data_IF_352595005286
#
_entry.id   IF_352595005286
#
_cell.length_a   1.000
_cell.length_b   1.000
_cell.length_c   1.000
_cell.angle_alpha   90.00
_cell.angle_beta   90.00
_cell.angle_gamma   90.00
#
_symmetry.space_group_name_H-M   'P 1'
#
loop_
_entity.id
_entity.type
_entity.pdbx_description
1 polymer ?
#
# COMPACT_ATOMS: atom_id res chain seq x y z
N UNK A 1 44.26 -36.33 -54.90
CA UNK A 1 43.05 -36.93 -56.23
C UNK A 1 42.08 -36.43 -54.80
N UNK A 2 41.21 -35.10 -55.01
CA UNK A 2 40.01 -34.86 -56.21
C UNK A 2 39.19 -36.03 -56.18
N UNK A 3 37.57 -35.62 -55.59
CA UNK A 3 36.29 -35.46 -55.63
C UNK A 3 35.11 -35.07 -54.91
N UNK A 4 34.77 -33.80 -55.88
CA UNK A 4 33.65 -32.93 -55.27
C UNK A 4 32.27 -34.14 -55.94
N UNK A 5 30.93 -34.46 -55.67
CA UNK A 5 30.12 -34.36 -55.87
C UNK A 5 28.68 -33.93 -55.32
N UNK A 6 28.66 -32.93 -55.68
CA UNK A 6 27.02 -32.06 -56.47
C UNK A 6 25.84 -32.56 -56.07
N UNK A 7 25.31 -31.09 -55.13
CA UNK A 7 23.65 -30.91 -55.64
C UNK A 7 22.73 -30.93 -57.03
N UNK A 8 21.59 -31.60 -56.44
CA UNK A 8 20.58 -31.24 -57.41
C UNK A 8 19.91 -30.07 -57.19
N UNK A 9 19.38 -28.94 -58.12
CA UNK A 9 18.80 -28.07 -57.91
C UNK A 9 17.53 -28.38 -58.53
N UNK A 10 16.47 -28.09 -57.98
CA UNK A 10 14.97 -28.13 -58.10
C UNK A 10 14.32 -26.23 -58.15
N UNK A 11 13.97 -26.38 -59.09
CA UNK A 11 13.35 -24.44 -59.47
C UNK A 11 12.08 -24.09 -58.09
N UNK A 12 12.26 -22.43 -57.82
CA UNK A 12 11.90 -21.47 -57.97
C UNK A 12 10.07 -21.61 -57.28
N UNK A 13 10.23 -20.52 -56.28
CA UNK A 13 8.88 -19.38 -56.64
C UNK A 13 8.78 -18.47 -55.12
N UNK A 14 9.17 -17.54 -54.52
CA UNK A 14 8.73 -16.80 -55.77
C UNK A 14 7.69 -15.65 -54.99
N UNK A 15 8.21 -15.61 -53.60
CA UNK A 15 7.31 -14.15 -52.83
C UNK A 15 8.01 -13.22 -52.15
N UNK A 16 7.95 -12.28 -52.26
CA UNK A 16 8.75 -11.12 -52.13
C UNK A 16 8.42 -10.34 -50.52
N UNK A 17 9.95 -10.44 -49.53
CA UNK A 17 9.51 -9.75 -48.47
C UNK A 17 10.30 -8.80 -48.93
N UNK A 18 9.73 -7.51 -48.69
CA UNK A 18 10.73 -6.14 -48.98
C UNK A 18 11.92 -6.32 -47.27
N UNK A 19 13.05 -6.77 -47.72
CA UNK A 19 13.46 -6.27 -46.21
C UNK A 19 14.31 -4.97 -46.02
N UNK A 20 13.32 -4.06 -45.47
CA UNK A 20 14.37 -2.90 -45.33
C UNK A 20 15.19 -3.31 -43.92
N UNK A 21 16.22 -2.93 -44.24
CA UNK A 21 17.31 -2.91 -43.43
C UNK A 21 17.35 -2.09 -41.95
N UNK A 22 17.49 -2.44 -41.33
CA UNK A 22 17.09 -1.87 -39.48
C UNK A 22 18.72 -1.23 -39.39
N UNK A 23 18.61 -0.50 -39.96
CA UNK A 23 19.77 0.59 -39.13
C UNK A 23 19.75 1.26 -38.17
N UNK A 24 20.26 0.46 -36.84
CA UNK A 24 19.96 0.78 -35.76
C UNK A 24 21.00 2.57 -35.54
N UNK A 25 20.58 3.06 -36.09
CA UNK A 25 20.53 4.88 -35.81
C UNK A 25 19.86 4.96 -34.62
N UNK A 26 20.27 4.78 -33.15
CA UNK A 26 19.37 5.05 -31.88
C UNK A 26 19.40 6.93 -31.88
N UNK A 27 17.88 7.40 -32.31
CA UNK A 27 17.33 8.58 -32.62
C UNK A 27 17.39 9.33 -30.97
N UNK A 28 18.50 9.95 -30.57
CA UNK A 28 18.87 10.89 -29.28
C UNK A 28 17.04 11.55 -29.36
N UNK A 29 16.18 10.93 -28.31
CA UNK A 29 14.96 12.15 -27.95
C UNK A 29 15.28 13.36 -27.16
N UNK A 30 15.92 14.20 -28.31
CA UNK A 30 15.58 15.74 -27.57
C UNK A 30 14.72 15.72 -26.59
N UNK A 31 14.64 16.20 -25.14
CA UNK A 31 13.88 16.52 -24.65
C UNK A 31 13.44 18.17 -24.59
N UNK A 32 12.63 17.96 -25.81
CA UNK A 32 12.09 19.50 -25.37
C UNK A 32 10.44 19.67 -24.56
N UNK A 33 11.46 20.41 -23.53
CA UNK A 33 10.28 21.16 -22.44
C UNK A 33 9.06 21.48 -22.56
N UNK A 34 8.04 21.49 -21.70
CA UNK A 34 6.94 22.00 -21.31
C UNK A 34 7.93 21.95 -20.01
N UNK A 35 8.63 23.16 -19.31
CA UNK A 35 8.96 22.95 -18.10
C UNK A 35 7.91 22.86 -16.73
N UNK A 36 8.83 21.85 -16.27
CA UNK A 36 8.51 21.81 -14.68
C UNK A 36 10.10 22.32 -14.45
N UNK A 37 10.10 23.44 -13.53
CA UNK A 37 11.23 24.59 -12.85
C UNK A 37 12.19 23.57 -12.17
N UNK A 38 12.88 22.37 -12.26
CA UNK A 38 13.28 21.14 -11.38
C UNK A 38 14.34 22.09 -10.45
N UNK A 39 14.76 21.85 -9.48
CA UNK A 39 15.72 22.41 -8.45
C UNK A 39 16.35 21.32 -8.22
N UNK A 40 17.85 20.71 -8.66
CA UNK A 40 18.26 19.81 -7.57
C UNK A 40 19.10 20.25 -6.22
N UNK A 41 19.24 19.69 -5.60
CA UNK A 41 19.80 19.38 -4.12
C UNK A 41 21.16 19.96 -4.54
N UNK A 42 21.66 19.08 -5.37
CA UNK A 42 23.28 19.48 -5.54
C UNK A 42 23.86 20.80 -5.97
N UNK A 43 22.88 21.57 -6.12
CA UNK A 43 22.94 22.90 -7.14
C UNK A 43 23.06 24.04 -6.04
N UNK A 44 22.64 23.41 -4.46
CA UNK A 44 22.71 24.19 -2.96
C UNK A 44 23.52 23.40 -2.32
N UNK A 45 24.52 22.73 -2.65
CA UNK A 45 25.59 22.38 -2.01
C UNK A 45 25.49 20.60 -1.06
N UNK A 46 24.32 19.93 -2.11
CA UNK A 46 24.33 18.45 -1.26
C UNK A 46 24.81 17.60 -1.86
N UNK A 47 26.04 16.87 -0.93
CA UNK A 47 26.77 15.96 -1.98
C UNK A 47 25.87 14.73 -2.00
N UNK A 48 25.32 13.88 -1.23
CA UNK A 48 24.56 12.89 -1.52
C UNK A 48 26.00 11.76 -1.40
N UNK A 49 26.93 12.06 -0.70
CA UNK A 49 28.36 10.88 -0.49
C UNK A 49 27.62 9.79 1.02
N UNK A 50 26.48 9.81 1.56
CA UNK A 50 26.49 9.27 2.73
C UNK A 50 26.68 9.76 3.96
N UNK A 51 27.82 10.39 3.85
CA UNK A 51 28.58 11.03 5.14
C UNK A 51 28.07 12.47 5.38
N UNK A 52 28.03 13.04 4.15
CA UNK A 52 27.79 15.07 4.94
C UNK A 52 26.64 14.98 5.34
N UNK A 53 26.00 15.96 6.62
CA UNK A 53 25.11 16.28 6.79
C UNK A 53 24.39 17.13 5.51
N UNK A 54 23.53 16.58 4.89
CA UNK A 54 23.03 17.50 3.49
C UNK A 54 21.73 18.43 4.05
N UNK A 55 21.65 18.78 5.44
CA UNK A 55 20.42 18.91 5.62
C UNK A 55 19.74 20.18 5.65
N UNK A 56 21.12 21.45 5.26
CA UNK A 56 21.09 22.53 5.28
C UNK A 56 21.32 22.92 3.85
N UNK A 57 21.58 22.32 2.54
CA UNK A 57 21.57 22.53 1.49
C UNK A 57 20.21 21.81 1.22
N UNK A 58 19.77 20.57 1.59
CA UNK A 58 18.42 20.18 1.01
C UNK A 58 17.31 21.05 1.67
N UNK A 59 17.52 21.91 2.52
CA UNK A 59 16.64 22.68 2.96
C UNK A 59 16.51 24.27 2.31
N UNK A 60 17.82 24.48 1.71
CA UNK A 60 18.44 25.84 0.94
C UNK A 60 17.76 25.64 -0.62
N UNK A 61 17.83 24.51 -1.02
CA UNK A 61 17.08 23.93 -2.28
C UNK A 61 15.76 23.72 -2.51
N UNK A 62 14.64 23.54 -1.52
CA UNK A 62 13.73 23.45 -1.34
C UNK A 62 12.84 24.87 -0.92
N UNK A 63 13.48 25.64 0.25
CA UNK A 63 12.93 27.11 0.32
C UNK A 63 13.13 27.56 -1.44
N UNK A 64 14.02 27.24 -2.08
CA UNK A 64 13.93 27.80 -3.81
C UNK A 64 12.87 27.28 -4.46
N UNK A 65 13.05 26.00 -4.00
CA UNK A 65 12.00 25.37 -4.72
C UNK A 65 10.48 25.74 -4.97
N UNK A 66 10.36 26.05 -2.96
CA UNK A 66 8.83 26.89 -2.96
C UNK A 66 8.93 28.70 -3.48
N UNK A 67 9.99 29.17 -3.32
CA UNK A 67 9.90 30.59 -4.21
C UNK A 67 9.49 30.28 -5.57
N UNK A 68 9.86 29.24 -6.35
CA UNK A 68 9.32 29.65 -7.91
C UNK A 68 7.97 29.21 -7.77
N UNK A 69 7.29 28.28 -6.53
CA UNK A 69 5.76 28.19 -6.83
C UNK A 69 5.05 29.63 -6.64
N UNK A 70 4.02 29.62 -8.10
CA UNK A 70 3.05 30.53 -7.58
C UNK A 70 2.56 30.08 -8.91
N UNK A 71 0.74 30.41 -8.51
CA UNK A 71 -0.41 29.50 -8.25
C UNK A 71 -0.44 28.56 -9.14
N UNK A 72 -0.24 28.39 -10.53
CA UNK A 72 0.34 27.46 -11.51
C UNK A 72 1.29 26.03 -11.60
N UNK A 73 2.76 26.61 -11.08
CA UNK A 73 3.79 25.93 -11.05
C UNK A 73 4.58 25.11 -10.35
N UNK A 74 3.38 24.15 -9.74
CA UNK A 74 4.86 23.38 -8.52
C UNK A 74 5.93 23.09 -9.13
N UNK A 75 7.08 22.79 -8.18
CA UNK A 75 8.13 23.16 -8.40
C UNK A 75 9.10 21.66 -8.06
N UNK A 76 9.68 20.71 -8.75
CA UNK A 76 10.11 19.43 -8.78
C UNK A 76 11.93 19.93 -7.57
N UNK A 77 11.64 19.40 -6.71
CA UNK A 77 12.77 19.06 -5.90
C UNK A 77 13.72 17.91 -6.44
N UNK A 78 14.95 18.02 -6.92
CA UNK A 78 15.30 16.90 -7.22
C UNK A 78 16.54 16.34 -7.28
N UNK A 79 17.00 14.96 -6.55
CA UNK A 79 17.50 14.13 -6.08
C UNK A 79 18.31 13.47 -6.62
N UNK A 80 19.59 13.27 -7.54
CA UNK A 80 19.99 12.66 -7.97
C UNK A 80 20.46 11.40 -7.29
N UNK A 81 20.96 10.35 -7.71
CA UNK A 81 21.64 9.10 -7.26
C UNK A 81 22.80 9.36 -6.11
N UNK A 82 22.18 8.80 -4.90
CA UNK A 82 22.97 9.33 -4.15
C UNK A 82 22.92 8.93 -2.86
N UNK A 83 22.77 9.09 -1.17
CA UNK A 83 22.93 8.86 0.01
C UNK A 83 22.49 9.93 1.02
N UNK A 84 21.85 10.63 1.30
CA UNK A 84 21.80 12.04 1.82
C UNK A 84 21.46 11.95 3.37
N UNK A 85 22.43 12.44 3.94
CA UNK A 85 22.56 11.99 5.14
C UNK A 85 21.69 13.58 5.57
N UNK A 86 20.42 13.68 6.67
CA UNK A 86 19.73 14.70 7.08
C UNK A 86 19.53 14.39 8.16
N UNK A 87 19.50 15.55 8.96
CA UNK A 87 18.74 15.59 10.52
C UNK A 87 16.73 15.72 10.82
N UNK A 88 16.31 15.24 9.53
CA UNK A 88 14.72 15.25 9.60
C UNK A 88 14.35 16.36 8.41
N UNK A 89 13.69 16.38 7.42
CA UNK A 89 12.93 17.68 6.31
C UNK A 89 11.29 17.70 7.34
N UNK A 90 10.87 18.91 6.65
CA UNK A 90 10.05 19.28 6.97
C UNK A 90 9.84 19.75 5.03
N UNK A 91 8.48 19.16 4.52
CA UNK A 91 8.11 19.50 3.36
C UNK A 91 6.85 20.32 3.14
N UNK A 92 7.27 21.23 1.82
CA UNK A 92 6.48 22.68 1.71
C UNK A 92 5.74 22.39 1.00
N UNK A 93 4.19 23.25 0.69
CA UNK A 93 3.58 23.05 -0.18
C UNK A 93 4.24 23.23 -1.78
N UNK A 94 3.44 22.52 -2.79
CA UNK A 94 3.64 22.35 -4.11
C UNK A 94 5.09 22.07 -4.42
N UNK A 95 5.87 21.74 -3.41
CA UNK A 95 7.11 20.79 -3.89
C UNK A 95 7.14 19.28 -3.92
N UNK A 96 7.84 18.83 -5.09
CA UNK A 96 7.41 17.54 -5.49
C UNK A 96 9.15 16.96 -5.67
N UNK A 97 8.78 16.41 -4.32
CA UNK A 97 10.52 15.60 -4.80
C UNK A 97 10.75 14.06 -5.43
N UNK A 98 11.76 14.44 -6.05
CA UNK A 98 11.85 13.13 -7.16
C UNK A 98 13.67 12.50 -7.10
N UNK A 99 13.68 11.27 -6.61
CA UNK A 99 15.01 10.63 -6.93
C UNK A 99 15.02 10.03 -8.17
N UNK A 100 15.98 9.50 -8.59
CA UNK A 100 16.12 8.07 -9.71
C UNK A 100 15.72 7.20 -9.11
N UNK A 101 14.84 6.51 -8.27
CA UNK A 101 14.38 5.31 -8.08
C UNK A 101 14.30 5.22 -6.65
N UNK A 102 13.46 4.33 -5.58
CA UNK A 102 13.86 4.00 -4.56
C UNK A 102 14.94 2.76 -4.82
N UNK A 103 16.22 2.87 -3.25
CA UNK A 103 17.29 2.60 -3.64
C UNK A 103 18.45 3.02 -4.24
N UNK A 104 18.07 3.88 -4.86
CA UNK A 104 18.87 4.75 -5.56
C UNK A 104 19.38 6.17 -4.93
N UNK A 105 18.50 7.15 -4.42
CA UNK A 105 18.28 8.30 -4.19
C UNK A 105 17.71 8.17 -2.66
N UNK A 106 18.90 8.21 -1.74
CA UNK A 106 18.14 7.54 -0.33
C UNK A 106 18.37 8.97 0.35
N UNK A 107 17.29 9.20 1.04
CA UNK A 107 17.09 10.17 2.13
C UNK A 107 17.65 9.45 3.60
N UNK A 108 18.63 9.87 4.58
CA UNK A 108 18.39 8.97 5.58
C UNK A 108 18.80 9.43 6.95
N UNK A 109 18.31 9.05 8.23
CA UNK A 109 18.61 10.20 9.24
C UNK A 109 20.23 9.95 9.76
N UNK A 110 20.38 11.00 10.23
CA UNK A 110 22.37 11.10 10.82
C UNK A 110 21.94 10.17 12.02
N UNK A 111 22.84 9.57 12.12
CA UNK A 111 22.84 8.76 13.65
C UNK A 111 23.00 9.18 14.74
N UNK A 112 22.08 8.80 15.35
CA UNK A 112 21.60 9.31 16.82
C UNK A 112 20.58 10.48 16.69
N UNK A 113 20.06 10.69 15.63
CA UNK A 113 19.05 11.39 15.67
C UNK A 113 17.53 11.19 15.56
N UNK A 114 16.57 12.05 16.60
CA UNK A 114 15.29 11.63 17.30
C UNK A 114 14.66 12.93 16.24
N UNK A 115 14.09 12.53 14.75
CA UNK A 115 13.23 12.87 14.25
C UNK A 115 12.20 12.17 13.17
N UNK A 116 11.40 12.71 12.01
CA UNK A 116 10.94 11.75 11.47
C UNK A 116 11.81 12.06 10.03
N UNK A 117 11.64 10.88 9.27
CA UNK A 117 12.89 11.56 8.12
C UNK A 117 12.46 12.53 7.19
N UNK A 118 10.92 12.90 7.14
CA UNK A 118 10.32 13.59 6.19
C UNK A 118 8.99 13.04 7.19
N UNK A 119 8.14 15.00 6.93
CA UNK A 119 7.26 15.10 8.04
C UNK A 119 6.55 16.16 7.01
N UNK A 120 5.63 16.28 7.20
CA UNK A 120 4.15 16.96 5.79
C UNK A 120 4.07 17.97 7.03
N UNK A 121 3.68 19.12 7.32
CA UNK A 121 3.35 20.27 8.41
C UNK A 121 2.05 20.47 8.20
N UNK A 122 1.45 20.69 8.76
CA UNK A 122 -0.28 21.03 9.53
C UNK A 122 -0.88 21.71 7.63
N UNK A 123 0.09 22.60 7.51
CA UNK A 123 -0.26 23.93 6.43
C UNK A 123 0.16 22.94 5.00
N UNK A 124 0.91 21.90 4.76
CA UNK A 124 1.08 22.04 3.82
C UNK A 124 0.24 21.00 3.08
N UNK A 125 -0.04 21.56 1.37
CA UNK A 125 -1.03 20.51 0.90
C UNK A 125 0.04 20.75 -0.80
N UNK A 126 -0.44 19.82 -1.67
CA UNK A 126 -0.54 19.33 -3.06
C UNK A 126 1.08 19.41 -3.03
N UNK A 127 1.88 18.25 -2.65
CA UNK A 127 2.62 18.24 -2.98
C UNK A 127 3.00 16.33 -3.22
N UNK A 128 4.33 15.76 -3.75
CA UNK A 128 4.52 14.50 -4.39
C UNK A 128 6.07 14.20 -3.58
N UNK A 129 6.36 12.80 -3.58
CA UNK A 129 7.57 12.15 -3.46
C UNK A 129 7.80 10.87 -4.42
N UNK A 130 8.00 11.13 -5.39
CA UNK A 130 8.57 9.98 -6.30
C UNK A 130 10.05 9.53 -6.29
N UNK A 131 10.21 7.94 -6.01
CA UNK A 131 11.47 7.25 -6.84
C UNK A 131 12.74 7.81 -5.40
N UNK A 132 12.18 7.68 -4.10
CA UNK A 132 13.24 8.09 -2.90
C UNK A 132 12.67 7.68 -2.50
N UNK A 133 14.17 6.69 -1.48
CA UNK A 133 13.99 5.49 0.09
C UNK A 133 13.75 7.47 0.76
N UNK A 134 13.44 6.42 2.24
CA UNK A 134 13.09 7.18 3.62
C UNK A 134 13.56 6.38 4.46
N UNK A 135 14.74 6.59 4.79
CA UNK A 135 15.83 5.89 6.04
C UNK A 135 16.18 6.12 7.23
N UNK A 136 15.05 5.50 8.73
CA UNK A 136 15.19 6.15 9.09
C UNK A 136 16.27 5.60 10.53
N UNK A 137 17.48 5.12 9.72
CA UNK A 137 18.89 5.02 10.17
C UNK A 137 18.42 4.74 11.04
N UNK A 138 17.63 3.73 12.27
CA UNK A 138 17.47 2.96 13.58
C UNK A 138 18.40 1.90 13.83
N UNK A 139 19.12 1.15 13.12
CA UNK A 139 20.61 0.60 13.17
C UNK A 139 21.57 1.27 13.97
N UNK A 140 21.69 2.52 13.90
CA UNK A 140 22.58 3.93 14.14
C UNK A 140 21.85 4.64 15.41
N UNK A 141 21.08 4.58 15.94
CA UNK A 141 20.27 5.16 16.77
C UNK A 141 19.54 6.09 16.80
N UNK A 142 18.86 5.92 15.31
CA UNK A 142 17.93 6.88 14.49
C UNK A 142 16.72 6.65 15.63
N UNK A 143 15.93 7.98 15.77
CA UNK A 143 14.41 7.59 16.33
C UNK A 143 12.76 8.27 16.06
N UNK A 144 12.08 7.70 14.88
CA UNK A 144 11.27 8.39 14.34
C UNK A 144 10.46 7.82 13.08
N UNK A 145 9.70 8.19 12.36
CA UNK A 145 8.66 7.57 11.67
C UNK A 145 10.10 7.63 10.30
N UNK A 146 9.17 7.23 9.40
CA UNK A 146 10.12 7.64 7.71
C UNK A 146 9.24 8.36 7.28
N UNK A 147 8.01 8.22 7.12
CA UNK A 147 7.08 9.28 6.66
C UNK A 147 5.79 9.83 8.05
N UNK A 148 6.04 11.15 8.38
CA UNK A 148 4.73 11.44 9.35
C UNK A 148 4.22 12.91 8.66
N UNK A 149 2.05 12.98 8.95
CA UNK A 149 1.88 14.16 8.74
C UNK A 149 2.02 14.43 10.66
N UNK A 150 2.38 15.85 10.45
CA UNK A 150 1.98 16.64 11.59
C UNK A 150 0.01 16.31 12.41
N UNK A 151 0.17 16.50 13.74
CA UNK A 151 -1.57 16.24 14.31
C UNK A 151 -1.77 18.20 13.76
N UNK A 152 -3.03 17.91 13.23
CA UNK A 152 -3.57 18.89 13.00
C UNK A 152 -4.81 19.19 13.95
N UNK A 153 -4.86 20.16 14.63
CA UNK A 153 -5.61 20.55 16.23
C UNK A 153 -7.03 20.59 15.79
N UNK A 154 -7.82 20.36 14.46
CA UNK A 154 -9.12 21.45 14.43
C UNK A 154 -9.91 20.30 13.59
N UNK A 155 -11.03 19.99 14.14
CA UNK A 155 -12.01 18.98 12.95
C UNK A 155 -11.91 19.19 11.71
N UNK A 156 -12.51 18.69 10.96
CA UNK A 156 -12.62 19.20 9.47
C UNK A 156 -13.11 20.52 9.43
N UNK A 157 -12.25 21.53 9.05
CA UNK A 157 -12.46 23.05 8.71
C UNK A 157 -12.38 22.78 7.24
N UNK A 158 -13.24 21.89 6.54
CA UNK A 158 -13.29 21.96 5.21
C UNK A 158 -13.10 23.79 5.03
N UNK A 159 -12.05 24.15 4.33
CA UNK A 159 -12.13 24.93 2.65
C UNK A 159 -11.83 26.18 3.32
N UNK A 160 -10.68 26.99 3.30
CA UNK A 160 -10.40 28.31 2.57
C UNK A 160 -10.63 27.97 0.86
N UNK A 161 -12.11 28.14 0.70
CA UNK A 161 -12.85 28.51 -0.42
C UNK A 161 -12.43 29.53 -1.56
N UNK A 162 -11.61 30.29 -1.03
CA UNK A 162 -11.13 31.75 -1.47
C UNK A 162 -9.83 31.39 -2.99
N UNK A 163 -9.00 30.36 -2.33
CA UNK A 163 -7.77 30.60 -2.81
C UNK A 163 -6.74 29.27 -3.42
N UNK A 164 -7.29 27.63 -2.54
CA UNK A 164 -6.74 27.18 -3.11
C UNK A 164 -5.15 27.04 -2.85
N UNK A 165 -4.72 28.15 -1.70
CA UNK A 165 -3.23 28.49 -1.93
C UNK A 165 -2.68 28.06 0.06
N UNK A 166 -2.12 28.71 0.59
CA UNK A 166 -1.25 28.31 2.02
C UNK A 166 -2.16 28.72 2.83
N UNK A 167 -2.48 28.28 4.13
CA UNK A 167 -3.25 28.18 5.02
C UNK A 167 -1.96 27.60 6.62
N UNK A 168 -2.79 27.92 7.61
CA UNK A 168 -1.77 27.70 8.74
C UNK A 168 -1.91 26.15 8.90
N UNK A 169 -3.76 25.65 8.52
CA UNK A 169 -4.09 24.41 8.79
C UNK A 169 -4.12 24.10 7.21
N UNK A 170 -4.29 22.74 6.55
CA UNK A 170 -4.53 22.29 5.62
C UNK A 170 -4.56 20.29 5.95
N UNK A 171 -6.12 20.52 6.18
CA UNK A 171 -6.58 18.88 6.69
C UNK A 171 -6.40 17.99 5.06
N UNK A 172 -6.63 18.64 4.14
CA UNK A 172 -6.66 18.10 2.67
C UNK A 172 -5.45 18.39 2.12
N UNK A 173 -4.60 16.84 2.05
CA UNK A 173 -3.31 16.70 1.81
C UNK A 173 -3.11 16.67 -0.06
N UNK A 174 -3.69 16.71 -1.20
CA UNK A 174 -3.40 16.19 -2.22
C UNK A 174 -1.72 15.44 -2.23
N UNK A 175 -1.81 14.99 -1.24
CA UNK A 175 0.22 14.31 -1.51
C UNK A 175 0.14 12.87 -2.19
N UNK A 176 0.76 12.91 -3.14
CA UNK A 176 1.05 11.39 -3.90
C UNK A 176 2.61 11.15 -3.54
N UNK A 177 2.49 9.58 -3.36
CA UNK A 177 3.66 9.28 -3.01
C UNK A 177 3.60 8.15 -4.40
N UNK A 178 4.83 7.54 -4.74
CA UNK A 178 4.71 6.51 -5.83
C UNK A 178 6.71 5.89 -6.08
N UNK A 179 5.92 5.03 -6.09
CA UNK A 179 7.56 4.47 -5.83
C UNK A 179 8.66 4.71 -4.85
N UNK A 180 7.98 4.76 -3.79
CA UNK A 180 8.91 5.12 -2.20
C UNK A 180 8.83 3.67 -1.49
N UNK A 181 10.20 3.90 -0.96
CA UNK A 181 10.75 3.01 0.07
C UNK A 181 10.30 3.45 1.39
N UNK A 182 10.05 2.64 2.50
CA UNK A 182 10.18 3.68 3.75
C UNK A 182 10.73 2.20 4.55
N UNK A 183 11.80 2.72 5.68
CA UNK A 183 12.85 1.71 5.83
C UNK A 183 13.94 1.95 6.68
N UNK A 184 13.95 0.88 7.77
CA UNK A 184 14.63 0.94 9.35
C UNK A 184 14.51 2.08 10.26
N UNK A 185 13.40 2.51 10.20
CA UNK A 185 12.54 3.67 11.55
C UNK A 185 12.28 2.74 12.30
N UNK A 186 12.57 3.43 13.71
CA UNK A 186 12.36 3.33 14.83
C UNK A 186 10.97 3.12 15.57
N UNK A 187 9.84 3.92 14.44
CA UNK A 187 8.42 3.28 15.04
C UNK A 187 7.83 3.18 13.49
N UNK A 188 7.00 4.03 12.39
CA UNK A 188 6.06 3.94 11.71
C UNK A 188 6.90 3.70 10.16
N UNK A 189 6.87 2.93 9.43
CA UNK A 189 7.09 3.18 7.86
C UNK A 189 6.33 5.09 7.82
N UNK A 190 4.80 4.62 7.50
CA UNK A 190 3.99 5.48 7.00
C UNK A 190 3.32 5.85 8.96
N UNK A 191 3.33 6.85 9.30
CA UNK A 191 2.78 7.56 10.23
C UNK A 191 1.13 8.81 9.43
N UNK A 192 0.44 8.64 9.49
CA UNK A 192 -0.98 9.53 9.65
C UNK A 192 -1.46 9.94 10.69
N UNK A 193 -1.98 11.10 10.82
CA UNK A 193 -2.25 12.04 11.76
C UNK A 193 -3.80 11.67 12.12
N UNK A 194 -4.54 12.31 12.61
CA UNK A 194 -6.01 12.28 12.63
C UNK A 194 -6.11 13.80 11.27
N UNK A 195 -7.05 13.76 11.22
CA UNK A 195 -7.96 15.18 9.93
C UNK A 195 -6.79 15.06 9.15
N UNK A 196 -5.75 14.21 8.42
CA UNK A 196 -5.31 14.27 7.49
C UNK A 196 -5.92 13.28 6.36
N UNK A 197 -6.05 13.73 5.22
CA UNK A 197 -6.82 12.84 4.32
C UNK A 197 -6.34 13.65 2.88
N UNK A 198 -6.54 12.55 2.01
CA UNK A 198 -6.62 12.60 0.24
C UNK A 198 -5.14 13.05 0.39
N UNK A 199 -4.42 11.77 0.69
CA UNK A 199 -2.90 10.93 0.77
C UNK A 199 -2.80 9.92 -0.46
N UNK A 200 -2.49 10.10 -1.24
CA UNK A 200 -2.51 8.36 -2.18
C UNK A 200 -1.45 8.03 -2.75
N UNK A 201 -1.06 7.02 -2.06
CA UNK A 201 0.28 5.70 -2.22
C UNK A 201 0.14 5.09 -2.78
N UNK A 202 1.14 4.56 -3.88
CA UNK A 202 1.07 3.46 -5.18
C UNK A 202 2.62 3.02 -5.66
N UNK A 203 2.28 1.76 -5.28
CA UNK A 203 3.72 1.07 -6.23
C UNK A 203 4.81 1.47 -4.46
N UNK A 204 4.59 1.19 -3.30
CA UNK A 204 5.52 1.56 -2.11
C UNK A 204 6.06 -0.05 -1.40
N UNK A 205 6.83 0.55 -1.42
CA UNK A 205 7.87 -0.90 -0.25
C UNK A 205 7.74 -0.14 1.32
N UNK A 206 7.36 -1.11 2.16
CA UNK A 206 8.18 -0.85 3.71
C UNK A 206 8.70 -2.08 4.04
N UNK A 207 9.90 -1.93 4.77
CA UNK A 207 10.57 -2.73 5.43
C UNK A 207 10.99 -2.29 6.59
N UNK A 208 11.08 -3.45 7.55
CA UNK A 208 11.89 -3.39 8.85
C UNK A 208 11.84 -1.91 9.30
N UNK A 209 10.27 -1.69 10.15
CA UNK A 209 9.93 -0.37 11.07
C UNK A 209 9.44 -1.01 12.08
N UNK A 210 10.22 -0.28 13.33
CA UNK A 210 9.68 -0.53 14.60
C UNK A 210 8.63 -0.86 15.05
N UNK A 211 7.53 -0.29 14.61
CA UNK A 211 6.17 -0.21 15.16
C UNK A 211 5.00 -1.25 14.18
N UNK A 212 4.63 0.15 13.10
CA UNK A 212 3.53 -0.17 12.07
C UNK A 212 4.50 -0.06 10.75
N UNK A 213 3.61 -0.68 10.06
CA UNK A 213 4.50 -0.69 8.33
C UNK A 213 3.20 0.75 7.88
N UNK A 214 2.54 1.17 8.21
CA UNK A 214 1.41 1.99 8.00
C UNK A 214 0.73 2.16 9.10
N UNK A 215 0.86 3.24 9.86
CA UNK A 215 -0.59 3.63 10.78
C UNK A 215 -1.53 4.44 10.21
N UNK A 216 -2.73 4.76 10.45
CA UNK A 216 -3.37 5.72 9.89
C UNK A 216 -4.58 6.20 10.81
N UNK A 217 -4.69 7.42 11.61
CA UNK A 217 -6.29 7.80 12.02
C UNK A 217 -6.39 8.73 10.27
N UNK A 218 -5.54 8.97 9.71
CA UNK A 218 -6.56 10.18 8.69
C UNK A 218 -7.78 9.06 8.15
N UNK A 219 -8.96 9.91 7.21
CA UNK A 219 -9.60 9.61 6.32
C UNK A 219 -9.29 9.85 5.24
N UNK A 220 -10.07 9.06 4.13
CA UNK A 220 -10.53 9.32 2.49
C UNK A 220 -9.23 9.21 2.16
N UNK A 221 -8.07 8.38 2.38
CA UNK A 221 -6.63 8.34 1.89
C UNK A 221 -7.12 6.48 0.88
N UNK A 222 -5.71 6.56 0.05
CA UNK A 222 -5.62 5.20 -0.96
C UNK A 222 -4.30 5.22 -0.71
N UNK A 223 -4.18 3.70 -0.66
CA UNK A 223 -2.86 2.59 -0.57
C UNK A 223 -3.04 1.70 -1.86
N UNK A 224 -2.35 1.47 -2.78
CA UNK A 224 -2.17 0.71 -3.40
C UNK A 224 -0.82 -0.08 -4.14
N UNK A 225 -0.63 -1.67 -4.47
CA UNK A 225 0.01 -1.86 -5.03
C UNK A 225 1.54 -1.43 -4.19
N UNK A 226 1.42 -2.11 -2.89
CA UNK A 226 2.00 -2.69 -1.75
C UNK A 226 3.03 -3.95 -1.58
N UNK A 227 3.91 -3.51 -0.83
CA UNK A 227 4.82 -4.94 -0.24
C UNK A 227 5.23 -4.25 1.35
N UNK A 228 4.66 -5.07 2.49
CA UNK A 228 5.08 -4.38 3.24
C UNK A 228 5.54 -5.30 4.67
N UNK A 229 6.52 -5.41 5.08
CA UNK A 229 7.58 -6.19 5.46
C UNK A 229 8.30 -6.01 6.71
N UNK A 230 8.61 -7.09 8.04
CA UNK A 230 9.33 -7.39 9.42
C UNK A 230 8.71 -5.76 9.53
N UNK A 231 7.40 -5.13 9.72
CA UNK A 231 7.36 -4.30 10.75
C UNK A 231 6.90 -4.49 12.52
N UNK A 232 7.14 -4.46 13.25
CA UNK A 232 7.52 -4.85 15.23
C UNK A 232 6.40 -5.45 15.44
N UNK A 233 5.08 -4.44 14.88
CA UNK A 233 3.60 -4.68 15.48
C UNK A 233 3.14 -5.37 14.82
N UNK A 234 2.21 -4.20 13.86
CA UNK A 234 1.93 -4.78 12.41
C UNK A 234 1.91 -3.93 11.08
N UNK A 235 1.79 -4.80 10.13
CA UNK A 235 1.89 -4.43 9.03
C UNK A 235 1.11 -3.24 8.08
N UNK A 236 -0.53 -3.14 8.60
CA UNK A 236 -1.28 -2.31 8.47
C UNK A 236 -2.01 -1.66 10.12
N UNK A 237 -2.13 -0.51 10.25
CA UNK A 237 -3.36 -0.13 11.43
C UNK A 237 -3.98 0.81 10.64
N UNK A 238 -5.19 0.41 11.08
CA UNK A 238 -6.20 1.69 10.20
C UNK A 238 -7.12 2.38 11.29
N UNK A 239 -7.16 3.03 12.25
CA UNK A 239 -7.28 3.19 13.29
C UNK A 239 -9.02 4.48 13.08
N UNK A 240 -8.72 4.83 12.13
CA UNK A 240 -10.01 6.04 11.62
C UNK A 240 -10.71 5.04 10.32
N UNK A 241 -11.61 5.85 9.31
CA UNK A 241 -12.62 5.47 8.40
C UNK A 241 -12.18 5.69 6.92
N UNK A 242 -13.06 5.37 6.28
CA UNK A 242 -12.83 5.86 4.72
C UNK A 242 -11.62 6.10 4.07
N UNK A 243 -10.63 4.93 4.70
CA UNK A 243 -9.76 4.22 3.82
C UNK A 243 -9.25 3.17 2.64
N UNK A 244 -8.54 3.23 1.94
CA UNK A 244 -8.71 2.42 0.96
C UNK A 244 -7.94 1.15 0.44
N UNK A 245 -7.32 0.17 0.56
CA UNK A 245 -5.97 -0.78 0.09
C UNK A 245 -6.72 -1.52 -0.76
N UNK A 246 -5.31 -1.91 -1.83
CA UNK A 246 -5.77 -2.08 -2.64
C UNK A 246 -4.76 -3.25 -3.40
N UNK A 247 -4.60 -4.15 -3.61
CA UNK A 247 -3.28 -4.81 -4.18
C UNK A 247 -2.02 -4.90 -3.20
N UNK A 248 -2.14 -5.52 -2.45
CA UNK A 248 -0.73 -5.59 -1.53
C UNK A 248 -0.31 -6.16 -0.67
N UNK A 249 0.65 -6.86 -0.13
CA UNK A 249 0.91 -8.02 0.59
C UNK A 249 1.50 -7.45 1.78
N UNK A 250 1.33 -8.36 2.75
CA UNK A 250 1.57 -7.93 3.97
C UNK A 250 2.51 -9.23 4.88
N UNK A 251 3.60 -9.10 5.21
CA UNK A 251 4.63 -10.35 5.23
C UNK A 251 5.40 -10.12 6.07
N UNK A 252 5.55 -11.16 7.10
CA UNK A 252 6.38 -11.33 8.07
C UNK A 252 6.45 -10.15 9.27
N UNK A 253 5.14 -9.55 9.38
CA UNK A 253 4.81 -8.60 10.81
C UNK A 253 4.56 -9.01 11.94
N UNK A 254 4.44 -8.47 12.69
CA UNK A 254 4.46 -9.06 14.49
C UNK A 254 5.44 -9.73 15.34
N UNK A 255 6.40 -9.69 14.85
CA UNK A 255 7.93 -10.01 14.87
C UNK A 255 8.57 -9.48 16.58
N UNK A 256 8.34 -8.54 17.15
CA UNK A 256 8.45 -7.65 18.11
C UNK A 256 7.79 -7.70 19.39
N UNK A 257 6.20 -7.46 18.36
CA UNK A 257 5.24 -7.48 19.51
C UNK A 257 3.85 -8.03 18.77
N UNK A 258 3.13 -9.07 18.93
CA UNK A 258 2.51 -9.57 18.50
C UNK A 258 0.97 -9.83 19.52
N UNK A 259 0.36 -8.47 19.55
CA UNK A 259 -0.47 -8.06 20.06
C UNK A 259 -1.71 -7.79 18.97
N UNK A 260 -1.77 -7.02 17.63
CA UNK A 260 -2.22 -6.97 16.92
C UNK A 260 -2.00 -7.70 15.77
N UNK A 261 -2.83 -7.90 14.75
CA UNK A 261 -2.87 -8.84 13.65
C UNK A 261 -1.98 -8.07 12.78
N UNK A 262 -1.77 -8.46 11.31
CA UNK A 262 -0.93 -8.25 10.65
C UNK A 262 -1.57 -6.67 9.59
N UNK A 263 -2.71 -7.00 9.82
CA UNK A 263 -3.46 -6.06 9.32
C UNK A 263 -4.68 -6.01 10.40
N UNK A 264 -4.63 -4.58 10.92
CA UNK A 264 -5.84 -4.26 12.25
C UNK A 264 -6.50 -3.14 11.70
N UNK A 265 -7.75 -3.51 11.89
CA UNK A 265 -8.66 -2.32 11.49
C UNK A 265 -9.53 -2.13 12.35
N UNK A 266 -9.94 -0.64 13.03
CA UNK A 266 -10.48 -0.54 13.78
C UNK A 266 -11.49 0.55 14.01
N UNK A 267 -11.01 1.72 12.77
CA UNK A 267 -11.78 2.51 12.20
C UNK A 267 -12.89 2.15 11.54
N UNK A 268 -14.31 2.46 10.83
CA UNK A 268 -15.52 2.12 9.98
C UNK A 268 -15.24 2.61 8.44
N UNK A 269 -15.61 1.63 7.69
CA UNK A 269 -16.06 2.05 6.17
C UNK A 269 -14.87 2.07 5.28
N UNK A 270 -13.91 0.91 6.19
CA UNK A 270 -12.46 0.96 5.61
C UNK A 270 -12.86 0.08 4.11
N UNK A 271 -12.19 0.24 3.12
CA UNK A 271 -12.66 -1.35 2.02
C UNK A 271 -11.10 -1.79 2.17
N UNK A 272 -10.90 -2.72 1.72
CA UNK A 272 -9.07 -3.30 1.47
C UNK A 272 -9.94 -4.46 0.60
N UNK A 273 -9.27 -4.75 0.09
CA UNK A 273 -9.30 -5.40 -1.66
C UNK A 273 -8.09 -5.89 -2.02
N UNK A 274 -7.85 -7.40 -2.58
CA UNK A 274 -6.79 -8.15 -2.83
C UNK A 274 -5.67 -7.82 -1.64
N UNK A 275 -5.89 -7.96 -0.80
CA UNK A 275 -4.30 -8.00 -0.03
C UNK A 275 -4.18 -9.19 0.82
N UNK A 276 -3.49 -9.27 0.92
CA UNK A 276 -2.61 -10.81 1.30
C UNK A 276 -1.63 -10.51 1.87
N UNK A 277 -2.46 -11.34 3.97
CA UNK A 277 -1.75 -11.41 4.48
C UNK A 277 -1.01 -12.91 4.86
N UNK A 278 0.45 -12.54 4.76
CA UNK A 278 1.68 -14.35 4.36
C UNK A 278 2.24 -14.00 5.68
N UNK A 279 2.07 -15.33 6.40
CA UNK A 279 3.69 -15.67 7.38
C UNK A 279 4.21 -14.61 7.94
N UNK A 280 2.73 -13.81 8.85
CA UNK A 280 2.64 -12.90 10.07
C UNK A 280 3.16 -13.79 11.41
N UNK A 281 3.76 -13.24 12.12
CA UNK A 281 3.91 -14.12 13.32
C UNK A 281 2.57 -13.84 14.08
N UNK A 282 1.83 -13.06 13.95
CA UNK A 282 0.23 -13.02 14.35
C UNK A 282 -0.94 -13.15 13.45
N UNK A 283 -1.76 -12.99 13.93
CA UNK A 283 -3.20 -12.98 12.86
C UNK A 283 -2.82 -12.49 11.55
N UNK A 284 -3.84 -13.20 10.53
CA UNK A 284 -3.43 -11.97 9.61
C UNK A 284 -4.43 -10.93 9.58
N UNK A 285 -5.59 -11.13 9.51
CA UNK A 285 -6.57 -9.83 9.68
C UNK A 285 -7.35 -9.92 11.16
N UNK A 286 -7.93 -8.81 11.40
CA UNK A 286 -8.93 -8.23 12.59
C UNK A 286 -9.24 -7.16 12.05
N UNK A 287 -10.56 -7.24 12.35
CA UNK A 287 -11.70 -6.43 11.62
C UNK A 287 -12.41 -6.03 13.41
N UNK A 288 -12.44 -5.02 13.52
CA UNK A 288 -12.94 -4.32 15.35
C UNK A 288 -13.56 -2.90 15.04
N UNK A 289 -13.67 -3.00 13.26
CA UNK A 289 -14.47 -1.29 13.10
C UNK A 289 -15.88 -1.65 12.77
N UNK A 290 -16.31 -0.74 11.93
CA UNK A 290 -17.79 -0.74 11.80
C UNK A 290 -18.27 -0.54 9.94
N UNK A 291 -18.64 -1.49 9.50
CA UNK A 291 -19.24 -1.26 7.76
C UNK A 291 -18.20 -1.43 7.20
N UNK A 292 -17.08 -1.94 7.46
CA UNK A 292 -15.91 -2.29 6.74
C UNK A 292 -16.24 -3.40 5.68
N UNK A 293 -15.14 -3.27 4.62
CA UNK A 293 -15.39 -4.25 3.34
C UNK A 293 -14.02 -5.05 3.19
N UNK A 294 -13.94 -6.29 3.54
CA UNK A 294 -12.71 -6.98 3.05
C UNK A 294 -12.85 -7.89 1.73
N UNK A 295 -12.78 -7.63 0.17
CA UNK A 295 -13.12 -8.38 -0.65
C UNK A 295 -11.63 -9.15 -1.73
N UNK A 296 -12.05 -10.19 -1.71
CA UNK A 296 -10.53 -10.65 -2.23
C UNK A 296 -9.31 -11.19 -1.16
N UNK A 297 -9.18 -10.37 0.12
CA UNK A 297 -8.03 -10.98 1.00
C UNK A 297 -7.65 -12.25 1.05
N UNK A 298 -6.82 -12.24 0.69
CA UNK A 298 -6.03 -13.88 1.72
C UNK A 298 -5.13 -13.36 2.86
N UNK A 299 -5.75 -14.82 3.82
CA UNK A 299 -4.96 -14.95 4.96
C UNK A 299 -3.81 -16.31 4.74
N UNK A 300 -2.81 -16.18 4.76
CA UNK A 300 -1.83 -17.17 4.07
C UNK A 300 -0.82 -17.68 5.35
N UNK A 301 -0.85 -18.69 6.53
CA UNK A 301 0.05 -19.35 6.93
C UNK A 301 0.70 -18.41 7.79
N UNK A 302 -0.06 -17.55 8.68
CA UNK A 302 -0.17 -16.10 9.43
C UNK A 302 0.24 -17.49 11.07
N UNK A 303 -0.02 -16.43 11.89
CA UNK A 303 1.13 -16.90 13.12
C UNK A 303 2.01 -17.78 13.06
N UNK A 304 2.79 -17.66 11.94
CA UNK A 304 4.37 -18.04 12.26
C UNK A 304 5.31 -17.92 13.41
N UNK A 305 5.88 -19.03 13.83
CA UNK A 305 6.61 -19.23 15.16
C UNK A 305 8.08 -18.62 14.77
N UNK A 306 8.65 -17.79 15.69
CA UNK A 306 10.18 -17.20 15.60
C UNK A 306 11.20 -18.56 15.48
N UNK A 307 11.49 -18.65 14.88
CA UNK A 307 12.92 -19.62 15.01
C UNK A 307 12.46 -20.77 14.47
N UNK A 308 11.31 -21.17 13.77
CA UNK A 308 10.67 -22.58 13.76
C UNK A 308 10.06 -22.18 12.02
N UNK A 309 11.03 -22.30 10.84
CA UNK A 309 10.15 -22.64 9.74
C UNK A 309 9.49 -23.18 9.58
N UNK A 310 8.92 -24.08 10.28
CA UNK A 310 8.21 -25.81 10.18
C UNK A 310 6.89 -25.74 10.80
N UNK A 311 6.91 -24.32 11.49
CA UNK A 311 5.75 -23.88 12.37
C UNK A 311 5.07 -22.81 12.34
N UNK A 312 3.20 -23.28 12.11
CA UNK A 312 2.83 -21.94 12.33
C UNK A 312 2.00 -21.98 13.73
N UNK A 313 1.44 -21.13 14.21
CA UNK A 313 0.94 -20.97 15.81
C UNK A 313 -0.39 -21.85 15.43
N UNK A 314 -1.32 -22.72 16.15
CA UNK A 314 -2.38 -23.37 16.60
C UNK A 314 -3.22 -22.26 17.01
N UNK A 315 -3.18 -20.99 17.26
CA UNK A 315 -3.62 -19.56 18.07
C UNK A 315 -3.59 -18.51 17.18
N UNK A 316 -3.06 -18.34 16.05
CA UNK A 316 -3.14 -17.33 15.59
C UNK A 316 -2.87 -17.57 13.85
N UNK A 317 -4.23 -17.23 13.18
CA UNK A 317 -4.33 -17.43 11.56
C UNK A 317 -6.03 -16.94 11.18
N UNK A 318 -5.77 -16.57 9.84
CA UNK A 318 -6.82 -16.59 9.30
C UNK A 318 -7.35 -14.93 9.92
N UNK A 319 -9.08 -14.65 9.83
CA UNK A 319 -10.03 -13.42 10.40
C UNK A 319 -9.65 -13.38 11.68
N UNK A 320 -10.19 -12.38 12.15
CA UNK A 320 -11.03 -12.41 13.38
C UNK A 320 -11.62 -10.63 13.20
N UNK A 321 -13.46 -11.36 13.63
CA UNK A 321 -14.11 -10.51 13.50
C UNK A 321 -14.99 -10.57 14.19
N UNK A 322 -15.00 -8.70 15.08
CA UNK A 322 -15.51 -8.25 16.27
C UNK A 322 -16.19 -6.99 15.63
N UNK A 323 -16.07 -6.64 14.69
CA UNK A 323 -16.86 -5.21 14.38
C UNK A 323 -18.41 -5.74 13.72
N UNK A 324 -18.97 -4.34 13.45
CA UNK A 324 -20.47 -4.80 13.37
C UNK A 324 -21.12 -4.03 11.47
N UNK A 325 -21.43 -4.85 11.11
CA UNK A 325 -21.93 -4.31 9.64
C UNK A 325 -21.30 -4.56 8.16
N UNK A 326 -19.88 -5.30 8.37
CA UNK A 326 -18.57 -5.98 7.81
C UNK A 326 -19.41 -6.79 6.40
N UNK A 327 -18.42 -6.69 5.49
CA UNK A 327 -18.65 -7.55 4.47
C UNK A 327 -17.05 -7.99 3.75
N UNK A 328 -17.60 -9.10 3.89
CA UNK A 328 -16.17 -10.42 3.90
C UNK A 328 -16.64 -11.17 2.59
N UNK A 329 -16.25 -10.84 1.52
CA UNK A 329 -16.49 -11.50 0.24
C UNK A 329 -15.40 -11.67 -0.81
N UNK A 330 -15.09 -12.99 -1.10
CA UNK A 330 -14.59 -14.04 -1.65
C UNK A 330 -12.78 -13.92 -0.93
N UNK A 331 -12.52 -13.94 -0.11
CA UNK A 331 -11.65 -13.93 1.04
C UNK A 331 -11.55 -15.28 1.03
N UNK A 332 -10.00 -15.55 1.53
CA UNK A 332 -9.98 -17.43 1.36
C UNK A 332 -8.53 -16.82 2.63
N UNK A 333 -8.83 -17.94 3.72
CA UNK A 333 -7.70 -18.48 4.39
C UNK A 333 -7.05 -19.72 4.08
N UNK A 334 -5.69 -19.81 4.06
CA UNK A 334 -5.06 -21.28 3.54
C UNK A 334 -4.10 -21.35 4.70
N UNK A 335 -3.29 -22.44 4.55
CA UNK A 335 -1.93 -22.66 5.26
C UNK A 335 -1.11 -24.12 3.84
N UNK A 336 -0.47 -23.62 3.61
CA UNK A 336 0.19 -24.25 2.89
C UNK A 336 1.45 -24.94 3.23
N UNK A 337 1.68 -24.45 4.62
CA UNK A 337 2.60 -25.03 5.36
C UNK A 337 2.17 -26.36 6.08
N UNK A 338 2.71 -27.74 6.02
CA UNK A 338 2.02 -29.21 5.90
C UNK A 338 1.72 -29.15 8.10
N UNK A 339 1.12 -30.36 8.29
CA UNK A 339 0.91 -30.31 9.53
C UNK A 339 1.58 -30.19 10.14
N UNK A 340 1.62 -29.53 11.40
CA UNK A 340 2.49 -29.19 12.76
C UNK A 340 2.81 -30.41 13.51
N UNK A 341 3.78 -30.41 14.02
CA UNK A 341 4.50 -32.19 14.40
C UNK A 341 3.32 -32.83 15.16
N UNK A 342 2.78 -32.49 15.62
CA UNK A 342 1.80 -32.64 16.31
C UNK A 342 0.80 -33.54 15.40
N UNK A 343 0.33 -33.57 14.07
CA UNK A 343 -0.32 -33.68 13.01
C UNK A 343 -1.59 -32.81 12.94
N UNK A 344 -1.41 -31.88 13.64
CA UNK A 344 -2.79 -30.51 13.09
C UNK A 344 -2.19 -29.62 12.11
N UNK A 345 -3.47 -28.96 11.86
CA UNK A 345 -3.10 -28.00 10.77
C UNK A 345 -2.75 -26.41 11.52
N UNK A 346 -1.90 -25.45 11.19
CA UNK A 346 -1.88 -24.79 11.70
C UNK A 346 -2.82 -24.24 12.63
N UNK A 347 -4.13 -23.23 11.61
CA UNK A 347 -5.22 -22.60 11.46
C UNK A 347 -5.91 -23.61 12.52
N UNK A 348 -6.46 -22.98 13.89
CA UNK A 348 -7.56 -23.60 14.02
C UNK A 348 -9.14 -23.87 13.03
N UNK A 349 -9.54 -22.40 13.37
CA UNK A 349 -10.65 -21.94 12.13
C UNK A 349 -9.71 -20.81 11.13
N UNK A 350 -10.65 -21.23 10.24
CA UNK A 350 -10.44 -20.07 9.29
C UNK A 350 -10.56 -18.75 9.65
N UNK A 351 -11.98 -18.27 10.50
CA UNK A 351 -12.29 -17.09 11.10
C UNK A 351 -13.04 -17.20 12.58
N UNK A 352 -12.73 -16.57 13.59
CA UNK A 352 -13.27 -16.27 14.57
C UNK A 352 -14.30 -14.95 14.59
N UNK A 353 -15.57 -15.42 15.01
CA UNK A 353 -16.46 -14.31 15.22
C UNK A 353 -16.71 -14.14 16.55
N UNK A 354 -16.45 -12.57 16.75
CA UNK A 354 -16.50 -12.14 18.51
C UNK A 354 -17.85 -11.46 18.39
N UNK A 355 -18.50 -10.99 17.46
CA UNK A 355 -19.50 -10.43 17.11
C UNK A 355 -20.12 -10.73 16.04
N UNK A 356 -21.58 -11.34 15.94
CA UNK A 356 -22.48 -11.70 14.41
C UNK A 356 -23.18 -10.95 14.19
N UNK A 357 -23.35 -9.46 14.31
CA UNK A 357 -24.20 -8.23 14.39
C UNK A 357 -24.24 -8.16 12.76
N UNK A 358 -24.75 -8.31 11.59
CA UNK A 358 -25.02 -7.89 10.21
C UNK A 358 -24.04 -7.97 9.23
N UNK A 359 -23.23 -9.39 9.80
CA UNK A 359 -22.00 -8.94 8.91
C UNK A 359 -22.38 -9.77 7.56
N UNK A 360 -22.06 -9.63 6.27
CA UNK A 360 -22.16 -11.16 5.23
C UNK A 360 -20.72 -11.72 5.06
N UNK A 361 -20.65 -12.46 5.46
CA UNK A 361 -19.50 -13.05 5.31
C UNK A 361 -19.57 -14.55 4.67
N UNK A 362 -18.87 -14.69 3.34
CA UNK A 362 -17.75 -15.49 2.41
C UNK A 362 -16.59 -15.58 2.26
N UNK A 363 -16.19 -16.40 3.29
CA UNK A 363 -14.53 -16.38 3.74
C UNK A 363 -14.37 -18.27 3.06
N UNK A 364 -14.09 -18.51 1.97
CA UNK A 364 -13.50 -19.56 1.86
C UNK A 364 -12.42 -20.02 2.52
N UNK A 365 -11.91 -21.90 2.95
CA UNK A 365 -10.81 -21.91 3.60
C UNK A 365 -10.51 -23.49 3.05
N UNK A 366 -9.16 -23.45 3.03
CA UNK A 366 -8.22 -24.97 2.81
C UNK A 366 -7.09 -24.79 3.91
N UNK A 367 -7.43 -26.57 4.45
CA UNK A 367 -6.16 -26.43 5.21
C UNK A 367 -6.43 -26.03 6.90
N UNK A 368 -7.64 -26.08 6.70
CA UNK A 368 -8.01 -25.76 8.35
C UNK A 368 -8.14 -26.78 9.21
N UNK A 369 -8.12 -26.90 10.75
CA UNK A 369 -8.85 -27.81 11.81
C UNK A 369 -9.71 -28.03 11.71
N UNK A 370 -10.80 -27.14 11.65
CA UNK A 370 -12.21 -26.96 12.13
C UNK A 370 -13.07 -26.15 10.96
N UNK A 371 -14.38 -26.76 10.94
CA UNK A 371 -14.85 -25.47 9.85
C UNK A 371 -15.32 -24.58 10.64
N UNK A 372 -15.68 -23.15 9.56
CA UNK A 372 -16.64 -22.23 10.65
C UNK A 372 -17.13 -22.48 11.22
N UNK A 373 -17.23 -21.26 12.51
CA UNK A 373 -18.02 -21.53 13.44
C UNK A 373 -19.94 -20.87 12.56
N UNK A 374 -20.79 -21.62 13.07
CA UNK A 374 -22.07 -21.51 12.13
C UNK A 374 -22.84 -20.16 12.84
N UNK A 375 -22.35 -19.38 11.73
CA UNK A 375 -23.53 -18.26 11.51
C UNK A 375 -25.17 -17.98 11.45
N UNK A 376 -25.91 -18.23 12.75
CA UNK A 376 -26.97 -18.00 11.96
C UNK A 376 -26.95 -16.89 11.28
N UNK A 377 -27.72 -17.04 10.23
CA UNK A 377 -28.07 -16.14 9.28
C UNK A 377 -28.80 -14.99 9.97
N UNK A 378 -28.42 -13.66 9.97
CA UNK A 378 -29.33 -12.57 10.68
C UNK A 378 -30.61 -12.23 10.14
N UNK A 379 -31.55 -12.43 10.79
CA UNK A 379 -32.74 -12.50 10.06
C UNK A 379 -33.05 -11.15 9.66
N UNK A 380 -33.16 -11.44 8.12
CA UNK A 380 -33.87 -10.00 7.33
C UNK A 380 -34.95 -9.24 8.10
N UNK A 381 -34.27 -8.45 8.77
CA UNK A 381 -35.41 -7.05 9.08
C UNK A 381 -35.75 -6.64 7.72
N UNK A 382 -37.22 -6.49 7.33
CA UNK A 382 -37.33 -5.70 6.62
C UNK A 382 -37.87 -5.98 5.20
N UNK A 383 -38.98 -5.56 4.79
CA UNK A 383 -39.29 -6.08 3.24
C UNK A 383 -38.36 -5.53 2.23
N UNK A 384 -38.23 -6.58 1.23
CA UNK A 384 -37.51 -6.17 0.04
C UNK A 384 -37.87 -5.34 -1.02
N UNK A 385 -36.95 -4.39 -1.37
CA UNK A 385 -37.04 -3.14 -2.19
C UNK A 385 -36.32 -3.79 -3.27
N UNK A 386 -37.28 -3.38 -4.29
CA UNK A 386 -36.87 -4.44 -6.26
C UNK A 386 -35.64 -2.64 -6.13
N UNK A 387 -35.10 -3.47 -6.95
CA UNK A 387 -33.39 -2.86 -7.86
C UNK A 387 -32.14 -3.41 -7.60
N UNK A 388 -31.89 -3.91 -8.75
CA UNK A 388 -30.12 -4.10 -9.40
C UNK A 388 -29.65 -5.26 -10.09
N UNK A 389 -28.52 -5.83 -9.69
CA UNK A 389 -27.88 -6.82 -10.74
C UNK A 389 -27.88 -6.70 -12.30
N UNK A 390 -25.99 -6.55 -12.23
CA UNK A 390 -26.14 -7.15 -13.75
C UNK A 390 -25.84 -8.48 -13.89
N UNK A 391 -26.03 -9.84 -14.59
CA UNK A 391 -25.49 -10.50 -14.87
C UNK A 391 -24.21 -10.70 -15.95
N UNK A 392 -23.24 -11.71 -15.71
CA UNK A 392 -22.09 -11.85 -16.85
C UNK A 392 -22.20 -13.21 -16.98
N UNK A 393 -22.03 -13.80 -18.02
CA UNK A 393 -21.95 -15.50 -18.08
C UNK A 393 -20.53 -15.52 -18.33
N UNK A 394 -19.63 -16.24 -17.45
CA UNK A 394 -18.35 -16.92 -17.13
C UNK A 394 -18.21 -17.95 -17.25
N UNK A 395 -17.69 -18.87 -17.59
CA UNK A 395 -16.89 -19.65 -17.55
C UNK A 395 -16.23 -20.54 -16.67
N UNK A 396 -16.30 -19.43 -15.50
CA UNK A 396 -15.42 -20.05 -14.12
C UNK A 396 -16.37 -20.13 -13.16
N UNK A 397 -16.05 -20.32 -11.52
CA UNK A 397 -16.66 -20.56 -10.11
C UNK A 397 -17.55 -19.04 -10.16
N UNK A 398 -18.35 -19.05 -9.66
CA UNK A 398 -19.54 -17.49 -9.78
C UNK A 398 -18.72 -16.81 -8.81
N UNK A 399 -18.92 -15.44 -9.09
CA UNK A 399 -18.10 -14.37 -8.47
C UNK A 399 -19.60 -13.94 -8.31
N UNK A 400 -20.44 -13.50 -6.99
CA UNK A 400 -21.68 -12.69 -6.30
C UNK A 400 -21.27 -11.03 -6.46
N UNK A 401 -21.56 -10.41 -7.10
CA UNK A 401 -21.88 -8.87 -7.45
C UNK A 401 -23.13 -8.25 -7.35
N UNK A 402 -24.03 -7.96 -6.32
CA UNK A 402 -24.97 -7.25 -6.50
C UNK A 402 -26.62 -7.61 -6.61
N UNK A 403 -27.77 -6.86 -6.36
CA UNK A 403 -29.41 -7.61 -6.16
C UNK A 403 -30.17 -7.08 -7.13
N UNK A 404 -31.22 -7.59 -7.90
CA UNK A 404 -32.02 -7.28 -8.86
C UNK A 404 -33.06 -6.35 -9.39
N UNK A 405 -32.97 -5.89 -10.50
CA UNK A 405 -34.02 -4.45 -10.89
C UNK A 405 -35.11 -4.50 -11.20
N UNK A 406 -35.85 -6.10 -11.67
CA UNK A 406 -37.23 -6.06 -11.44
C UNK A 406 -37.19 -7.95 -11.53
N UNK A 407 -38.29 -8.31 -11.00
CA UNK A 407 -38.56 -10.16 -10.37
C UNK A 407 -39.43 -10.23 -11.67
N UNK A 408 -38.86 -11.32 -12.40
CA UNK A 408 -40.09 -11.93 -13.27
C UNK A 408 -40.73 -12.85 -13.12
N UNK A 409 -40.97 -13.45 -11.60
CA UNK A 409 -41.87 -14.43 -11.12
C UNK A 409 -41.29 -14.48 -9.69
N UNK A 410 -42.57 -15.36 -8.75
CA UNK A 410 -42.78 -15.18 -7.43
C UNK A 410 -42.03 -16.29 -6.84
N UNK A 411 -41.10 -17.22 -8.10
CA UNK A 411 -40.45 -17.80 -7.24
C UNK A 411 -38.92 -17.19 -7.57
N UNK A 412 -38.70 -15.60 -7.59
CA UNK A 412 -37.27 -15.11 -7.61
C UNK A 412 -36.25 -15.58 -8.62
N UNK A 413 -36.84 -16.13 -10.18
CA UNK A 413 -35.27 -15.94 -11.33
C UNK A 413 -35.67 -14.70 -12.06
N UNK A 414 -34.42 -14.66 -12.68
CA UNK A 414 -33.77 -13.01 -13.24
C UNK A 414 -33.15 -13.99 -14.47
N UNK A 415 -33.42 -13.41 -15.48
CA UNK A 415 -32.52 -13.87 -16.87
C UNK A 415 -31.60 -12.94 -17.13
N UNK A 416 -30.57 -13.69 -17.60
CA UNK A 416 -29.49 -12.81 -18.50
C UNK A 416 -29.38 -13.02 -19.70
N UNK A 417 -29.26 -12.20 -20.44
CA UNK A 417 -29.09 -12.10 -22.00
C UNK A 417 -27.40 -11.81 -22.17
#
# INVERSE_FOLDING_TARGET
>A
MKSRRSLPLLLALGMSVCGLSMNSQAVPIASNGTGTSGISVMSYGATGDGITDDTKAINSAMTACTNKTAPANGCVLYFPAGIYITTGLALQSFVHMKGDGWGTSVLRLKPHTSADVLTVPAGTFNFSVYGLTLDGNSAKGGSGNCFSTATTPTGPVEWNTANKRAASINVQKWGHMEEVMFTNCSADGIHINAYNYMLFFDNFYIFNNGSYGIYTQGTNSSFSNFQIERSGTAGIHVANANNRFTSGEVIWNGSANSTEAAVYVSGGRNILTAVEAEDNYTNGFFDNGSDDEFIGCISDSNGYARGNANASSSTASGFILDGTGGVYIGDKVTSYRGRLPDGKFPTQWPYILKNANQARIDISSDSTNEPPPTVSEVPQAGSSMAGHVACIKSAGPPVVIGFCSKVNSSTGACTCS
#
